data_IF_466465849238
#
_entry.id   IF_466465849238
#
_cell.length_a   1.000
_cell.length_b   1.000
_cell.length_c   1.000
_cell.angle_alpha   90.00
_cell.angle_beta   90.00
_cell.angle_gamma   90.00
#
_symmetry.space_group_name_H-M   'P 1'
#
loop_
_entity.id
_entity.type
_entity.pdbx_description
1 polymer ?
#
# COMPACT_ATOMS: atom_id res chain seq x y z
N UNK A 1 13.17 -3.51 -0.54
CA UNK A 1 12.10 -4.26 -0.51
C UNK A 1 11.39 -3.94 0.52
N UNK A 2 10.10 -4.04 -0.10
CA UNK A 2 8.63 -3.72 0.60
C UNK A 2 8.65 -4.67 2.30
N UNK A 3 8.73 -4.74 3.48
CA UNK A 3 8.11 -5.27 3.92
C UNK A 3 8.89 -6.58 4.56
N UNK A 4 10.13 -6.48 4.01
CA UNK A 4 11.60 -7.69 4.37
C UNK A 4 11.55 -7.90 6.12
N UNK A 5 11.61 -9.09 6.00
CA UNK A 5 11.76 -9.93 7.54
C UNK A 5 10.64 -10.02 8.40
N UNK A 6 9.57 -8.76 7.61
CA UNK A 6 8.16 -9.05 8.60
C UNK A 6 7.48 -10.47 9.10
N UNK A 7 7.33 -10.86 9.64
CA UNK A 7 6.48 -12.24 10.64
C UNK A 7 5.08 -11.87 9.89
N UNK A 8 4.42 -12.88 9.51
CA UNK A 8 2.94 -12.63 8.82
C UNK A 8 2.33 -13.69 9.28
N UNK A 9 0.72 -13.78 9.52
CA UNK A 9 0.34 -15.10 9.97
C UNK A 9 0.12 -15.71 8.89
N UNK A 10 -0.25 -17.05 8.42
CA UNK A 10 -0.96 -17.72 7.69
C UNK A 10 -1.60 -16.58 6.79
N UNK A 11 -1.34 -16.80 5.45
CA UNK A 11 -2.40 -15.82 4.42
C UNK A 11 -2.94 -16.27 3.23
N UNK A 12 -4.04 -16.03 2.60
CA UNK A 12 -4.75 -16.37 1.43
C UNK A 12 -5.08 -14.92 0.39
N UNK A 13 -5.09 -15.48 -0.84
CA UNK A 13 -5.29 -14.88 -1.80
C UNK A 13 -6.75 -14.16 -1.50
N UNK A 14 -6.62 -12.56 -1.72
CA UNK A 14 -7.79 -11.60 -1.35
C UNK A 14 -7.75 -10.95 -0.16
N UNK A 15 -6.78 -11.57 1.53
CA UNK A 15 -6.42 -10.81 2.85
C UNK A 15 -6.24 -9.61 2.16
N UNK A 16 -5.93 -8.87 3.10
CA UNK A 16 -5.76 -6.94 3.02
C UNK A 16 -5.05 -6.94 4.09
N UNK A 17 -3.61 -6.65 3.29
CA UNK A 17 -3.04 -5.97 4.78
C UNK A 17 -2.84 -4.28 4.45
N UNK A 18 -2.85 -4.07 5.88
CA UNK A 18 -2.74 -2.47 5.99
C UNK A 18 -1.04 -2.05 5.99
N UNK A 19 -0.91 -0.71 5.39
CA UNK A 19 0.39 -0.30 5.86
C UNK A 19 -0.22 1.24 6.51
N UNK A 20 0.19 1.26 7.44
CA UNK A 20 -0.38 3.02 8.07
C UNK A 20 0.77 3.60 7.93
N UNK A 21 0.41 4.74 8.24
CA UNK A 21 1.51 6.13 8.56
C UNK A 21 2.26 6.04 6.79
N UNK A 22 1.54 5.87 5.67
CA UNK A 22 1.61 6.20 4.40
C UNK A 22 1.54 7.57 3.64
N UNK A 23 1.15 8.15 3.99
CA UNK A 23 0.88 9.62 4.16
C UNK A 23 2.44 10.94 3.34
N UNK A 24 3.29 10.59 4.30
CA UNK A 24 4.79 11.32 3.67
C UNK A 24 5.00 10.51 2.54
N UNK A 25 5.40 11.34 1.33
CA UNK A 25 6.06 11.24 0.42
C UNK A 25 5.67 9.72 -0.19
N UNK A 26 4.44 9.26 0.00
CA UNK A 26 3.15 7.81 -0.58
C UNK A 26 3.19 8.64 -2.21
N UNK A 27 2.15 9.52 -2.31
CA UNK A 27 1.32 9.72 -3.47
C UNK A 27 2.36 9.91 -4.26
N UNK A 28 2.76 11.56 -3.37
CA UNK A 28 3.96 12.10 -4.30
C UNK A 28 5.22 11.68 -5.09
N UNK A 29 5.25 10.81 -4.62
CA UNK A 29 6.77 9.53 -5.37
C UNK A 29 6.46 8.67 -6.20
N UNK A 30 4.55 8.52 -6.21
CA UNK A 30 4.55 7.76 -6.82
C UNK A 30 4.40 7.69 -8.33
N UNK A 31 4.31 6.45 -9.10
CA UNK A 31 4.25 6.31 -10.58
C UNK A 31 3.17 5.72 -11.37
N UNK A 32 2.61 5.75 -12.82
CA UNK A 32 1.46 5.12 -13.48
C UNK A 32 2.92 4.23 -13.98
N UNK A 33 3.80 2.87 -13.16
CA UNK A 33 4.78 2.28 -14.23
C UNK A 33 3.67 1.22 -14.50
N UNK A 34 3.95 0.33 -15.64
CA UNK A 34 2.97 -0.41 -16.18
C UNK A 34 1.12 -0.35 -15.77
N UNK A 35 0.65 1.18 -16.24
CA UNK A 35 -0.19 1.11 -16.53
C UNK A 35 -1.30 1.06 -14.96
N UNK A 36 -0.51 0.98 -13.58
CA UNK A 36 -0.99 0.66 -12.55
C UNK A 36 -1.78 2.39 -12.20
N UNK A 37 -3.17 2.34 -11.85
CA UNK A 37 -3.41 3.75 -11.49
C UNK A 37 -3.14 3.50 -10.30
N UNK A 38 -3.53 5.01 -9.24
CA UNK A 38 -3.24 5.47 -8.09
C UNK A 38 -3.74 4.85 -7.14
N UNK A 39 -3.53 4.81 -5.83
CA UNK A 39 -4.89 4.10 -4.62
C UNK A 39 -5.48 4.90 -4.26
N UNK A 40 -6.94 4.81 -4.36
CA UNK A 40 -7.93 5.45 -4.38
C UNK A 40 -7.90 6.26 -2.82
N UNK A 41 -7.92 7.65 -2.84
CA UNK A 41 -8.05 8.52 -1.81
C UNK A 41 -9.11 8.46 -1.10
N UNK A 42 -9.56 8.84 0.49
CA UNK A 42 -10.86 9.07 1.21
C UNK A 42 -10.81 10.20 2.15
N UNK A 43 -10.96 11.50 1.77
CA UNK A 43 -11.24 12.09 2.88
C UNK A 43 -12.58 11.94 3.67
N UNK A 44 -12.49 11.32 5.77
CA UNK A 44 -13.47 11.17 6.80
C UNK A 44 -13.27 12.49 7.25
N UNK A 45 -15.12 13.43 7.47
CA UNK A 45 -14.55 14.16 8.10
C UNK A 45 -16.11 13.84 9.14
#
# INVERSE_FOLDING_TARGET
>A
TLGYDRLMPATQEGDIILISTAGAYGYVMSSHYNQRPPAEQFLLT
#
